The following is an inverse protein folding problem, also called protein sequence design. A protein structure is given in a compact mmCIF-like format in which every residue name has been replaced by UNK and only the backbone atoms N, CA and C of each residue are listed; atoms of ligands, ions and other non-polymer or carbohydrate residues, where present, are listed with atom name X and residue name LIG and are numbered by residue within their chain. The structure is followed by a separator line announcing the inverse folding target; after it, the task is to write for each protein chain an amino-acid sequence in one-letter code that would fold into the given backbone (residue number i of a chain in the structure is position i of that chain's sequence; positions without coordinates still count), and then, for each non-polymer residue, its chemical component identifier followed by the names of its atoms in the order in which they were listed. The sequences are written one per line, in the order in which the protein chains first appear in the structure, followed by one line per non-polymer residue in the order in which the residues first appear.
data_IF_822204636371
#
_entry.id   IF_822204636371
#
_cell.length_a   1.000
_cell.length_b   1.000
_cell.length_c   1.000
_cell.angle_alpha   90.00
_cell.angle_beta   90.00
_cell.angle_gamma   90.00
#
_symmetry.space_group_name_H-M   'P 1'
#
loop_
_entity.id
_entity.type
_entity.pdbx_description
1 polymer ?
#
# COMPACT_ATOMS: atom_id res chain seq x y z
N UNK A 1 -0.69 -7.31 2.73
CA UNK A 1 -0.26 -6.77 1.63
C UNK A 1 -0.54 -7.34 0.18
N UNK A 2 0.04 -8.78 0.15
CA UNK A 2 0.69 -9.36 -1.03
C UNK A 2 -0.55 -10.21 -1.49
N UNK A 3 -1.05 -11.22 -0.35
CA UNK A 3 -2.29 -11.86 -0.60
C UNK A 3 -3.52 -10.58 -1.04
N UNK A 4 -4.01 -9.63 -0.43
CA UNK A 4 -4.61 -8.94 -0.93
C UNK A 4 -4.68 -8.01 -2.24
N UNK A 5 -3.53 -7.78 -2.92
CA UNK A 5 -3.46 -7.81 -4.23
C UNK A 5 -3.82 -8.81 -5.40
N UNK A 6 -2.97 -9.81 -5.11
CA UNK A 6 -3.55 -10.88 -5.66
C UNK A 6 -4.97 -11.67 -5.64
N UNK A 7 -5.65 -11.76 -4.40
CA UNK A 7 -7.26 -11.60 -4.43
C UNK A 7 -8.16 -10.73 -5.21
N UNK A 8 -7.56 -9.38 -5.11
CA UNK A 8 -8.29 -8.17 -5.68
C UNK A 8 -8.10 -8.78 -7.78
N UNK A 9 -6.75 -8.37 -7.68
CA UNK A 9 -6.08 -8.95 -8.76
C UNK A 9 -7.06 -10.25 -9.43
N UNK A 10 -7.16 -11.34 -9.20
CA UNK A 10 -8.60 -12.18 -9.00
C UNK A 10 -9.97 -11.78 -9.51
N UNK A 11 -10.29 -11.48 -8.57
CA UNK A 11 -11.69 -10.41 -8.78
C UNK A 11 -11.79 -10.14 -10.14
N UNK A 12 -11.04 -9.29 -10.01
CA UNK A 12 -10.94 -8.44 -12.02
C UNK A 12 -11.00 -9.72 -12.79
N UNK A 13 -10.28 -10.71 -12.55
CA UNK A 13 -10.11 -11.36 -13.64
C UNK A 13 -11.07 -12.55 -13.72
N UNK A 14 -11.99 -12.27 -12.87
CA UNK A 14 -13.60 -13.21 -12.79
C UNK A 14 -14.64 -12.77 -12.78
N UNK A 15 -14.44 -11.16 -13.10
CA UNK A 15 -15.44 -10.27 -13.15
C UNK A 15 -16.26 -10.29 -11.70
N UNK A 16 -15.70 -10.86 -10.78
CA UNK A 16 -16.38 -10.55 -9.31
C UNK A 16 -16.76 -9.18 -9.25
N UNK A 17 -18.08 -9.28 -8.92
CA UNK A 17 -18.83 -7.52 -8.61
C UNK A 17 -18.05 -7.35 -7.38
N UNK A 18 -17.33 -7.46 -6.21
CA UNK A 18 -16.34 -7.17 -5.51
C UNK A 18 -15.32 -6.42 -5.57
N UNK A 19 -15.20 -6.78 -6.78
CA UNK A 19 -13.51 -6.48 -7.22
C UNK A 19 -13.45 -4.85 -6.94
N UNK A 20 -14.49 -4.03 -6.89
CA UNK A 20 -13.75 -2.39 -6.50
C UNK A 20 -13.59 -2.56 -4.85
N UNK A 21 -13.76 -3.28 -4.32
CA UNK A 21 -13.99 -3.48 -2.71
C UNK A 21 -12.64 -4.18 -2.48
N UNK A 22 -12.33 -5.21 -3.29
CA UNK A 22 -10.54 -6.04 -2.82
C UNK A 22 -9.92 -5.44 -3.56
N UNK A 23 -10.08 -4.08 -4.81
CA UNK A 23 -8.70 -3.28 -5.19
C UNK A 23 -8.79 -1.91 -3.76
N UNK A 24 -9.42 -1.71 -3.32
CA UNK A 24 -9.32 -0.57 -1.80
C UNK A 24 -8.65 -1.24 -0.84
N UNK A 25 -9.52 -2.56 -0.59
CA UNK A 25 -8.05 -2.89 0.47
C UNK A 25 -7.15 -3.74 0.37
N UNK A 26 -6.51 -4.21 -1.14
CA UNK A 26 -5.50 -4.27 -1.63
C UNK A 26 -4.77 -2.39 -1.49
N UNK A 27 -5.53 -1.67 -1.82
CA UNK A 27 -4.42 -0.23 -1.90
C UNK A 27 -4.36 -0.18 -0.50
N UNK A 28 -5.31 0.75 0.15
CA UNK A 28 -5.02 0.57 1.45
C UNK A 28 -3.77 -0.77 2.63
N UNK A 29 -3.70 -1.86 2.37
CA UNK A 29 -3.28 -2.48 3.02
C UNK A 29 -1.14 -2.57 2.29
N UNK A 30 -1.74 -2.38 1.21
CA UNK A 30 -0.27 -1.71 0.40
C UNK A 30 0.18 -0.94 0.64
N UNK A 31 0.06 -0.10 0.63
CA UNK A 31 0.23 1.44 0.97
C UNK A 31 0.84 1.60 2.45
N UNK A 32 0.15 0.81 3.26
CA UNK A 32 0.72 0.97 5.09
C UNK A 32 1.62 -0.10 5.13
N UNK A 33 1.95 -1.05 4.55
CA UNK A 33 2.88 -2.10 4.50
C UNK A 33 4.34 -1.44 4.27
N UNK A 34 4.21 -0.65 2.62
CA UNK A 34 5.31 -0.17 1.85
C UNK A 34 6.05 1.07 3.17
N UNK A 35 4.69 2.04 3.24
CA UNK A 35 5.33 2.68 4.28
C UNK A 35 6.06 2.50 5.47
N UNK A 36 5.89 1.41 6.59
CA UNK A 36 5.84 0.92 7.62
C UNK A 36 7.32 0.27 6.81
N UNK A 37 7.61 -0.52 6.27
CA UNK A 37 8.50 -1.38 5.75
C UNK A 37 9.98 -0.57 5.05
N UNK A 38 9.61 0.95 4.37
CA UNK A 38 10.22 1.50 4.21
C UNK A 38 10.95 2.58 5.22
N UNK A 39 9.82 2.72 6.17
CA UNK A 39 10.85 3.71 7.68
C UNK A 39 11.37 2.73 8.37
N UNK A 40 10.96 1.50 8.91
CA UNK A 40 11.59 0.25 9.00
C UNK A 40 13.33 0.07 8.12
N UNK A 41 13.38 -0.03 7.53
CA UNK A 41 14.68 0.00 6.74
C UNK A 41 15.69 0.94 7.07
N UNK A 42 14.92 2.15 7.23
CA UNK A 42 15.46 3.56 7.22
C UNK A 42 16.25 3.39 8.73
N UNK A 43 15.41 2.62 9.81
CA UNK A 43 15.84 2.14 10.74
C UNK A 43 17.45 1.81 11.30
N UNK A 44 17.16 0.34 10.20
CA UNK A 44 17.43 -1.00 10.64
C UNK A 44 18.93 -0.98 10.20
N UNK A 45 19.26 0.44 9.41
CA UNK A 45 20.49 0.82 8.88
C UNK A 45 21.17 1.82 9.32
N UNK A 46 20.25 2.50 10.47
CA UNK A 46 20.81 3.60 11.46
C UNK A 46 21.15 5.11 10.28
N UNK A 47 22.10 5.90 10.29
CA UNK A 47 22.50 7.29 9.92
C UNK A 47 22.67 6.58 8.13
N UNK A 48 23.37 5.70 7.79
CA UNK A 48 23.59 5.51 6.66
C UNK A 48 22.44 5.22 5.47
N UNK A 49 21.39 4.96 5.92
CA UNK A 49 19.79 4.58 5.80
C UNK A 49 19.80 6.45 5.12
N UNK A 50 19.87 7.35 5.80
CA UNK A 50 19.49 8.44 5.08
C UNK A 50 20.73 9.24 3.96
N UNK A 51 21.47 9.00 3.97
CA UNK A 51 22.67 8.79 3.09
C UNK A 51 22.79 9.18 1.84
N UNK A 52 23.60 9.09 0.80
CA UNK A 52 23.84 9.24 -0.73
C UNK A 52 24.35 7.12 -0.74
N UNK A 53 25.39 6.96 0.07
CA UNK A 53 25.70 5.66 -0.28
C UNK A 53 25.04 4.50 0.17
N UNK A 54 23.36 4.79 0.55
CA UNK A 54 22.46 3.29 0.51
C UNK A 54 21.37 3.92 0.10
N UNK A 55 20.71 3.65 -0.89
CA UNK A 55 19.68 4.01 -1.57
C UNK A 55 17.94 3.55 -0.60
N UNK A 56 18.14 3.23 0.51
CA UNK A 56 16.59 2.80 1.27
C UNK A 56 16.13 4.15 1.66
N UNK A 57 16.55 5.35 1.47
CA UNK A 57 15.64 6.87 1.48
C UNK A 57 15.05 6.89 0.40
N UNK A 58 15.65 6.15 -1.08
CA UNK A 58 14.79 6.67 -2.24
C UNK A 58 13.37 5.49 -2.39
N UNK A 59 13.46 4.07 -0.86
CA UNK A 59 12.02 3.29 -0.79
C UNK A 59 11.18 3.91 0.09
N UNK A 60 11.54 5.15 0.61
CA UNK A 60 10.85 6.13 1.98
C UNK A 60 10.02 6.58 1.02
N UNK A 61 10.90 7.93 0.45
CA UNK A 61 10.22 9.16 -1.06
C UNK A 61 9.16 8.21 -1.86
N UNK A 62 9.49 6.78 -2.41
CA UNK A 62 8.62 6.47 -3.21
C UNK A 62 7.32 6.03 -2.57
N UNK A 63 7.82 5.25 -1.11
CA UNK A 63 6.51 5.06 -0.29
C UNK A 63 5.35 6.13 -0.10
N UNK A 64 5.73 7.40 0.16
CA UNK A 64 5.42 8.15 0.83
C UNK A 64 4.27 9.08 -0.74
N UNK A 65 5.28 8.83 -1.67
CA UNK A 65 4.34 9.28 -3.11
C UNK A 65 3.36 8.20 -3.58
N UNK A 66 3.31 6.80 -3.23
CA UNK A 66 2.39 6.25 -3.64
C UNK A 66 1.51 6.03 -2.37
N UNK A 67 1.38 5.87 -1.48
CA UNK A 67 0.72 6.64 -0.43
C UNK A 67 -0.63 7.42 -0.90
N UNK A 68 -0.14 8.98 -1.17
CA UNK A 68 -0.88 9.37 -1.79
C UNK A 68 -1.72 9.30 -3.17
N UNK A 69 -0.73 8.63 -4.40
CA UNK A 69 -1.26 8.57 -5.13
C UNK A 69 -2.50 7.40 -5.70
N UNK A 70 -3.46 7.68 -6.13
CA UNK A 70 -4.64 7.05 -6.33
C UNK A 70 -5.43 7.17 -5.03
N UNK A 71 -5.39 7.80 -4.35
CA UNK A 71 -6.42 7.99 -3.07
C UNK A 71 -4.88 7.39 -1.73
N UNK A 72 -5.41 7.96 -0.57
CA UNK A 72 -4.91 7.57 0.80
C UNK A 72 -5.51 6.43 1.06
N UNK A 73 -4.57 5.69 2.18
CA UNK A 73 -5.46 4.05 2.65
C UNK A 73 -6.33 4.51 3.60
N UNK A 74 -6.70 5.89 4.22
CA UNK A 74 -7.97 5.98 5.03
C UNK A 74 -8.85 6.41 4.00
N UNK A 75 -9.13 6.93 2.85
CA UNK A 75 -9.86 6.92 1.90
C UNK A 75 -10.52 5.59 1.35
N UNK A 76 -9.56 4.37 0.90
CA UNK A 76 -9.98 3.30 0.60
C UNK A 76 -10.53 2.38 1.44
N UNK A 77 -10.11 2.47 3.00
CA UNK A 77 -10.94 1.84 4.00
C UNK A 77 -12.22 1.92 4.34
N UNK A 78 -12.44 3.81 3.68
CA UNK A 78 -14.00 4.20 3.57
C UNK A 78 -14.86 4.02 2.61
N UNK A 79 -14.11 3.84 1.11
CA UNK A 79 -14.79 2.89 0.39
C UNK A 79 -14.97 1.20 0.19
N UNK A 80 -14.01 0.64 1.05
CA UNK A 80 -13.97 -0.62 1.57
C UNK A 80 -14.95 -0.88 2.53
N UNK A 81 -15.80 -0.49 3.45
CA UNK A 81 -16.77 -0.28 4.83
C UNK A 81 -17.77 0.41 3.72
N UNK A 82 -17.97 1.15 2.57
CA UNK A 82 -19.04 1.62 2.19
C UNK A 82 -19.82 0.44 1.00
N UNK A 83 -18.76 -0.17 0.32
CA UNK A 83 -18.71 -1.50 -0.25
C UNK A 83 -19.22 -3.13 0.23
N UNK A 84 -18.27 -3.08 1.47
CA UNK A 84 -18.98 -4.74 1.96
C UNK A 84 -20.21 -4.19 2.95
N UNK A 85 -20.61 -3.36 2.97
CA UNK A 85 -22.73 -3.44 3.67
C UNK A 85 -22.31 -3.72 4.60
N UNK A 86 -21.53 -2.88 5.67
CA UNK A 86 -21.62 -2.49 7.30
C UNK A 86 -22.02 -0.99 7.11
#
# INVERSE_FOLDING_TARGET
AKSAAYYAAQAVAVDDPEWPALASLAKAAASETYLHTAAECIQIHGGIGFTWDNDTHLWFKRAKSSEVFLGQPSYHREVLMQRWGV
#
